data_IF_488121980552
#
_entry.id   IF_488121980552
#
_cell.length_a   1.000
_cell.length_b   1.000
_cell.length_c   1.000
_cell.angle_alpha   90.00
_cell.angle_beta   90.00
_cell.angle_gamma   90.00
#
_symmetry.space_group_name_H-M   'P 1'
#
loop_
_entity.id
_entity.type
_entity.pdbx_description
1 polymer ?
#
# COMPACT_ATOMS: atom_id res chain seq x y z
N UNK A 1 -1.12 -16.49 -8.03
CA UNK A 1 -2.18 -15.99 -7.37
C UNK A 1 -3.25 -15.86 -8.94
N UNK A 2 -4.33 -15.47 -8.43
CA UNK A 2 -5.55 -15.51 -9.92
C UNK A 2 -5.59 -14.12 -9.11
N UNK A 3 -4.83 -12.71 -10.35
CA UNK A 3 -5.33 -11.61 -10.46
C UNK A 3 -7.04 -11.01 -11.01
N UNK A 4 -7.71 -11.46 -11.56
CA UNK A 4 -8.45 -11.43 -12.04
C UNK A 4 -9.52 -11.15 -10.75
N UNK A 5 -9.54 -11.71 -9.89
CA UNK A 5 -10.07 -11.32 -8.44
C UNK A 5 -9.92 -10.26 -7.74
N UNK A 6 -8.82 -9.01 -7.84
CA UNK A 6 -8.11 -8.18 -7.22
C UNK A 6 -8.73 -6.94 -8.02
N UNK A 7 -9.26 -6.13 -7.37
CA UNK A 7 -9.63 -4.64 -7.56
C UNK A 7 -8.98 -3.56 -7.99
N UNK A 8 -7.88 -3.51 -8.66
CA UNK A 8 -6.66 -2.48 -8.73
C UNK A 8 -7.19 -1.06 -8.93
N UNK A 9 -8.13 -0.77 -9.23
CA UNK A 9 -8.96 0.20 -9.72
C UNK A 9 -9.35 1.00 -8.24
N UNK A 10 -9.88 0.65 -7.57
CA UNK A 10 -10.05 0.98 -5.91
C UNK A 10 -9.44 1.91 -5.42
N UNK A 11 -8.16 1.04 -4.00
CA UNK A 11 -7.54 1.62 -3.47
C UNK A 11 -6.74 0.72 -3.17
N UNK A 12 -5.23 1.09 -2.77
CA UNK A 12 -4.17 0.63 -2.31
C UNK A 12 -3.51 0.49 -1.50
N UNK A 13 -3.49 0.18 -0.32
CA UNK A 13 -2.85 -0.13 1.03
C UNK A 13 -1.33 0.06 1.13
N UNK A 14 -0.61 0.46 1.02
CA UNK A 14 1.01 0.27 1.59
C UNK A 14 1.11 0.61 2.65
N UNK A 15 2.34 -0.59 3.67
CA UNK A 15 2.44 -1.05 4.92
C UNK A 15 3.78 -1.31 5.04
N UNK A 16 4.81 0.32 5.85
CA UNK A 16 6.06 -0.12 5.91
C UNK A 16 6.64 -0.52 7.03
N UNK A 17 7.30 -1.89 6.81
CA UNK A 17 8.34 -2.64 8.24
C UNK A 17 9.52 -1.99 8.43
N UNK A 18 9.84 -2.10 9.21
CA UNK A 18 11.35 -2.02 9.80
C UNK A 18 11.38 -3.02 10.86
N UNK A 19 12.30 -4.04 10.62
CA UNK A 19 12.73 -5.37 10.95
C UNK A 19 12.37 -5.70 12.46
N UNK A 20 12.81 -5.98 13.52
CA UNK A 20 12.28 -6.29 14.50
C UNK A 20 11.54 -5.17 15.74
N UNK A 21 10.62 -4.15 14.89
CA UNK A 21 9.81 -3.07 14.89
C UNK A 21 8.14 -3.75 14.12
N UNK A 22 8.24 -4.43 13.71
CA UNK A 22 7.31 -4.22 12.68
C UNK A 22 6.78 -3.38 11.48
N UNK A 23 5.06 -3.26 11.50
CA UNK A 23 4.36 -2.47 10.80
C UNK A 23 5.06 -0.92 11.39
N UNK A 24 4.95 -0.13 11.05
CA UNK A 24 5.39 1.46 11.90
C UNK A 24 4.41 2.42 11.26
N UNK A 25 4.36 2.07 9.76
CA UNK A 25 3.23 3.32 9.04
C UNK A 25 2.78 2.55 7.87
N UNK A 26 1.10 3.01 7.13
CA UNK A 26 0.78 2.30 6.22
C UNK A 26 0.06 3.86 5.72
N UNK A 27 0.22 3.65 4.22
CA UNK A 27 -0.72 4.90 3.41
C UNK A 27 -1.31 4.43 2.35
N UNK A 28 -2.68 5.02 2.13
CA UNK A 28 -3.87 4.76 1.08
C UNK A 28 -3.56 5.52 0.18
N UNK A 29 -2.91 4.74 -0.98
CA UNK A 29 -2.98 5.17 -2.74
C UNK A 29 -4.42 5.32 -3.25
N UNK A 30 -5.11 6.29 -3.90
CA UNK A 30 -6.04 6.41 -4.53
C UNK A 30 -5.63 6.85 -6.15
N UNK A 31 -4.88 7.70 -6.35
CA UNK A 31 -4.61 8.31 -7.57
C UNK A 31 -4.49 7.44 -8.72
N UNK A 32 -5.04 7.23 -10.05
CA UNK A 32 -5.12 6.45 -10.70
C UNK A 32 -3.24 6.09 -11.45
N UNK A 33 -2.51 7.30 -11.75
CA UNK A 33 -0.86 6.78 -11.94
C UNK A 33 -0.23 6.28 -10.70
N UNK A 34 -0.46 6.52 -9.40
CA UNK A 34 0.39 5.86 -8.59
C UNK A 34 -0.20 4.51 -8.48
N UNK A 35 -1.64 3.94 -8.29
CA UNK A 35 -2.61 2.65 -8.96
C UNK A 35 -1.82 1.95 -9.60
N UNK A 36 -1.55 2.15 -10.84
CA UNK A 36 -1.13 1.51 -12.00
C UNK A 36 0.54 0.95 -11.86
N UNK A 37 1.31 1.39 -11.04
CA UNK A 37 2.56 1.51 -10.25
C UNK A 37 2.32 0.66 -9.46
N UNK A 38 1.52 0.32 -8.54
CA UNK A 38 1.38 -0.56 -7.35
C UNK A 38 1.18 -1.68 -7.61
N UNK A 39 -0.10 -1.70 -8.75
CA UNK A 39 -0.57 -2.96 -9.11
C UNK A 39 0.82 -3.65 -10.13
N UNK A 40 1.54 -2.96 -10.78
CA UNK A 40 2.66 -3.63 -11.45
C UNK A 40 3.85 -4.40 -10.35
N UNK A 41 3.90 -3.82 -9.32
CA UNK A 41 4.74 -4.27 -8.45
C UNK A 41 4.03 -5.10 -7.18
N UNK A 42 3.07 -5.47 -7.28
CA UNK A 42 1.70 -6.47 -6.73
C UNK A 42 1.65 -6.97 -7.71
N UNK A 43 1.60 -7.23 -8.56
CA UNK A 43 2.31 -8.47 -9.66
C UNK A 43 3.21 -9.05 -10.12
N UNK A 44 4.19 -8.41 -9.83
CA UNK A 44 5.82 -8.75 -9.52
C UNK A 44 5.98 -9.16 -8.19
N UNK A 45 5.49 -9.59 -7.69
CA UNK A 45 5.28 -9.82 -5.83
C UNK A 45 5.28 -11.26 -5.66
N UNK A 46 5.68 -10.94 -4.69
CA UNK A 46 5.65 -12.98 -4.08
C UNK A 46 4.38 -13.01 -2.87
N UNK A 47 4.47 -14.09 -2.27
CA UNK A 47 3.35 -14.67 -0.65
C UNK A 47 2.56 -14.18 -0.61
N UNK A 48 1.52 -13.81 -1.70
CA UNK A 48 0.02 -13.37 -1.80
C UNK A 48 -0.76 -13.85 -0.50
N UNK A 49 -1.30 -13.49 0.74
CA UNK A 49 -1.93 -13.57 1.82
C UNK A 49 -2.98 -12.36 1.92
N UNK A 50 -3.79 -12.90 2.66
CA UNK A 50 -5.23 -12.44 2.95
C UNK A 50 -4.42 -11.18 4.21
N UNK A 51 -4.95 -10.09 4.28
CA UNK A 51 -4.05 -8.62 4.41
C UNK A 51 -5.42 -8.58 6.36
N UNK A 52 -6.16 -7.27 5.23
CA UNK A 52 -7.24 -6.87 6.70
C UNK A 52 -8.73 -6.96 5.76
N UNK A 53 -9.43 -6.67 6.56
CA UNK A 53 -10.88 -6.43 5.79
C UNK A 53 -11.31 -5.04 5.85
N UNK A 54 -11.86 -4.37 4.80
CA UNK A 54 -12.39 -2.87 5.32
C UNK A 54 -13.60 -2.58 4.21
N UNK A 55 -14.68 -2.19 4.59
CA UNK A 55 -15.96 -1.95 3.78
C UNK A 55 -16.41 -2.73 3.29
N UNK A 56 -16.30 -4.40 3.61
CA UNK A 56 -17.03 -5.70 3.09
C UNK A 56 -15.91 -6.19 2.19
N UNK A 57 -14.53 -5.47 2.06
CA UNK A 57 -13.55 -6.10 1.05
C UNK A 57 -12.42 -6.77 2.27
N UNK A 58 -11.79 -7.83 1.31
CA UNK A 58 -10.92 -8.88 1.80
C UNK A 58 -9.54 -7.90 1.07
N UNK A 59 -8.75 -7.59 1.72
CA UNK A 59 -7.26 -7.11 0.94
C UNK A 59 -6.38 -8.25 1.11
N UNK A 60 -5.91 -8.84 -0.34
CA UNK A 60 -4.38 -9.57 -0.74
C UNK A 60 -3.77 -8.29 -0.59
N UNK A 61 -2.33 -9.20 0.15
CA UNK A 61 -0.98 -8.29 0.63
C UNK A 61 -0.17 -9.28 -0.22
N UNK A 62 0.54 -8.73 -0.82
CA UNK A 62 2.14 -8.82 -1.68
C UNK A 62 3.08 -7.94 -0.90
N UNK A 63 4.52 -9.02 -0.82
CA UNK A 63 5.72 -8.02 -0.38
C UNK A 63 6.74 -7.80 -1.44
N UNK A 64 6.85 -6.41 -1.07
CA UNK A 64 8.03 -6.09 -2.05
C UNK A 64 8.92 -5.41 -1.18
N UNK A 65 10.79 -5.40 -1.87
CA UNK A 65 11.71 -5.77 -1.89
C UNK A 65 11.69 -4.00 -1.68
N UNK A 66 12.32 -3.41 -0.03
CA UNK A 66 12.43 -2.27 -0.17
C UNK A 66 13.82 -1.62 -0.86
N UNK A 67 14.30 -2.33 -1.75
CA UNK A 67 15.09 -2.05 -2.82
C UNK A 67 15.04 -1.98 -4.52
N UNK A 68 13.57 -2.31 -4.44
CA UNK A 68 13.04 -2.08 -5.43
C UNK A 68 13.21 -0.80 -6.62
N UNK A 69 13.81 -1.21 -7.24
CA UNK A 69 14.40 0.11 -8.40
C UNK A 69 13.09 1.48 -8.28
N UNK A 70 12.10 0.07 -8.92
CA UNK A 70 10.59 0.75 -9.17
C UNK A 70 9.56 1.83 -7.93
N UNK A 71 10.24 0.90 -7.05
CA UNK A 71 9.16 1.37 -5.82
C UNK A 71 9.56 2.02 -5.10
N UNK A 72 11.25 2.63 -4.99
CA UNK A 72 11.86 3.80 -4.81
C UNK A 72 11.15 4.90 -5.34
N UNK A 73 11.59 4.72 -7.24
CA UNK A 73 11.32 6.13 -7.85
C UNK A 73 9.84 6.51 -7.66
N UNK A 74 9.03 5.33 -7.53
CA UNK A 74 7.41 6.06 -6.83
C UNK A 74 7.43 6.73 -5.68
N UNK A 75 8.14 6.52 -4.67
CA UNK A 75 8.24 6.50 -3.14
C UNK A 75 8.50 8.31 -3.35
N UNK A 76 9.91 8.81 -4.20
CA UNK A 76 10.42 9.79 -4.39
C UNK A 76 9.33 10.98 -5.21
N UNK A 77 8.60 10.33 -6.44
CA UNK A 77 7.62 11.02 -6.79
C UNK A 77 6.44 11.32 -6.49
N UNK A 78 5.82 10.60 -5.70
CA UNK A 78 4.49 10.65 -5.23
C UNK A 78 4.73 11.57 -4.02
N UNK A 79 5.71 11.15 -3.06
CA UNK A 79 6.06 12.14 -1.78
C UNK A 79 5.52 13.53 -1.88
N UNK A 80 6.28 13.85 -3.56
CA UNK A 80 5.71 15.65 -3.49
C UNK A 80 4.94 16.12 -3.90
N UNK A 81 3.96 14.68 -4.16
CA UNK A 81 2.31 14.80 -4.80
C UNK A 81 1.13 14.43 -3.61
N UNK A 82 1.91 13.58 -2.74
CA UNK A 82 0.69 12.70 -1.73
C UNK A 82 0.58 13.45 -0.73
N UNK A 83 2.17 14.10 0.13
CA UNK A 83 2.24 14.56 0.77
C UNK A 83 1.10 15.76 1.54
N UNK A 84 -0.05 16.05 0.40
CA UNK A 84 -1.25 17.53 0.43
C UNK A 84 -2.77 16.39 0.67
N UNK A 85 -2.29 15.11 0.13
CA UNK A 85 -3.88 14.51 0.12
C UNK A 85 -4.04 13.70 0.88
N UNK A 86 -2.70 12.75 1.85
CA UNK A 86 -2.71 11.78 2.70
C UNK A 86 -3.36 12.29 3.58
N UNK A 87 -2.89 13.69 4.20
CA UNK A 87 -3.06 14.54 5.57
C UNK A 87 -5.19 14.49 4.81
N UNK A 88 -5.16 15.14 4.15
CA UNK A 88 -6.70 15.23 3.78
C UNK A 88 -7.63 13.37 3.73
N UNK A 89 -7.28 12.84 3.46
CA UNK A 89 -7.92 11.21 3.55
C UNK A 89 -7.96 10.39 4.96
N UNK A 90 -6.83 10.88 5.47
CA UNK A 90 -6.53 10.27 6.80
C UNK A 90 -7.96 11.08 7.70
N UNK A 91 -7.88 12.71 7.55
CA UNK A 91 -8.73 12.74 8.13
C UNK A 91 -10.53 13.16 8.10
N UNK A 92 -11.18 12.43 6.79
CA UNK A 92 -12.01 12.43 6.23
C UNK A 92 -12.71 10.48 6.66
N UNK A 93 -11.83 10.07 6.59
CA UNK A 93 -12.24 8.19 6.44
C UNK A 93 -11.48 7.83 8.07
N UNK A 94 -11.23 8.01 8.88
CA UNK A 94 -11.04 8.13 10.43
C UNK A 94 -10.19 6.25 10.25
N UNK A 95 -9.37 5.68 9.47
CA UNK A 95 -9.21 4.85 9.28
C UNK A 95 -7.14 4.73 10.62
N UNK A 96 -7.76 3.92 11.11
CA UNK A 96 -6.26 3.68 12.25
C UNK A 96 -4.69 3.39 11.93
N UNK A 97 -4.65 2.82 10.75
CA UNK A 97 -3.59 2.33 10.25
C UNK A 97 -2.59 2.78 9.36
N UNK A 98 -3.89 4.06 8.90
CA UNK A 98 -2.93 5.18 8.13
C UNK A 98 -2.57 6.39 9.14
N UNK A 99 -0.93 6.14 8.93
CA UNK A 99 -0.15 7.29 9.26
C UNK A 99 -0.05 8.32 8.74
N UNK A 100 0.20 9.87 8.99
CA UNK A 100 0.54 10.87 8.60
C UNK A 100 2.30 11.05 8.67
N UNK A 101 2.66 10.15 9.04
CA UNK A 101 4.38 10.26 8.94
C UNK A 101 4.91 8.91 8.15
N UNK A 102 4.40 8.51 7.70
CA UNK A 102 3.92 7.17 6.37
C UNK A 102 5.83 7.46 5.47
N UNK A 103 5.71 9.28 5.03
CA UNK A 103 6.74 9.31 4.05
C UNK A 103 8.23 9.50 5.18
N UNK A 104 8.00 10.02 6.72
CA UNK A 104 9.30 10.81 7.67
C UNK A 104 9.62 8.83 7.47
N UNK A 105 8.92 7.84 7.95
CA UNK A 105 9.03 6.51 8.22
C UNK A 105 9.78 5.87 6.64
N UNK A 106 9.68 6.13 5.99
CA UNK A 106 10.52 5.71 4.70
C UNK A 106 11.43 6.08 4.14
N UNK A 107 11.50 7.64 4.38
CA UNK A 107 13.16 8.53 4.68
C UNK A 107 13.72 8.25 5.30
N UNK A 108 13.43 8.33 7.02
CA UNK A 108 14.56 8.13 7.70
C UNK A 108 15.14 6.88 8.31
N UNK A 109 14.12 5.61 7.95
CA UNK A 109 14.43 4.66 8.80
C UNK A 109 14.90 3.24 7.56
N UNK A 110 15.64 2.45 7.94
CA UNK A 110 15.91 1.08 7.36
C UNK A 110 14.76 0.27 6.95
N UNK A 111 13.71 0.49 5.93
CA UNK A 111 12.67 -0.11 5.76
C UNK A 111 12.79 -1.56 5.52
N UNK A 112 12.66 -2.83 6.22
CA UNK A 112 12.97 -4.09 5.70
C UNK A 112 12.21 -4.92 5.01
N UNK A 113 11.08 -4.35 4.69
CA UNK A 113 9.59 -4.97 4.19
C UNK A 113 8.79 -3.75 4.00
N UNK A 114 7.84 -3.89 2.48
CA UNK A 114 7.20 -3.44 1.93
C UNK A 114 5.78 -4.62 1.84
N UNK A 115 4.66 -4.03 2.48
CA UNK A 115 3.64 -4.87 2.07
C UNK A 115 2.74 -3.80 0.97
N UNK A 116 2.39 -4.13 -0.23
CA UNK A 116 0.89 -3.85 -0.85
C UNK A 116 -0.15 -4.77 -0.56
N UNK A 117 -0.91 -3.61 -0.88
CA UNK A 117 -2.65 -4.61 -0.61
C UNK A 117 -3.29 -3.65 -1.26
N UNK A 118 -4.05 -4.65 -2.38
CA UNK A 118 -5.50 -4.29 -2.79
C UNK A 118 -6.55 -5.03 -2.28
N UNK A 119 -7.56 -4.43 -2.54
CA UNK A 119 -9.10 -5.31 -2.26
C UNK A 119 -9.28 -6.64 -3.18
N UNK A 120 -10.13 -7.83 -2.53
CA UNK A 120 -10.93 -8.36 -3.98
C UNK A 120 -11.96 -7.67 -4.30
N UNK A 121 -12.19 -8.09 -5.56
CA UNK A 121 -13.46 -7.86 -6.38
C UNK A 121 -14.45 -7.93 -5.28
N UNK A 122 -15.75 -7.10 -5.12
CA UNK A 122 -17.07 -7.31 -4.45
C UNK A 122 -17.41 -8.88 -4.74
N UNK A 123 -17.58 -9.46 -5.73
CA UNK A 123 -17.95 -10.76 -6.40
C UNK A 123 -17.40 -11.63 -5.49
N UNK A 124 -16.08 -11.90 -4.72
CA UNK A 124 -14.96 -12.15 -4.60
C UNK A 124 -14.89 -12.41 -2.72
N UNK A 125 -15.51 -10.92 -1.90
CA UNK A 125 -15.45 -10.80 -0.65
C UNK A 125 -16.52 -11.69 -0.12
N UNK A 126 -15.75 -12.70 0.82
CA UNK A 126 -16.52 -14.08 1.19
C UNK A 126 -16.75 -13.73 3.11
#
# INVERSE_FOLDING_TARGET
MDFSKIDFNHDCYVDLHVSDYGSLSGLFFTGKSALAILEKLFTDSHDWQNSFQREGRQYVMGFVDPGNVQFIKFMQHEFVKEKEQAEKFHLENSFYEQTHDFFEIWFDNDVSDVQISFPLSKEHSY
#
